data_IF_837728073194
#
_entry.id   IF_837728073194
#
_cell.length_a   1.000
_cell.length_b   1.000
_cell.length_c   1.000
_cell.angle_alpha   90.00
_cell.angle_beta   90.00
_cell.angle_gamma   90.00
#
_symmetry.space_group_name_H-M   'P 1'
#
loop_
_entity.id
_entity.type
_entity.pdbx_description
1 polymer ?
#
# COMPACT_ATOMS: atom_id res chain seq x y z
N UNK A 1 -18.20 7.23 9.14
CA UNK A 1 -17.75 6.79 7.58
C UNK A 1 -16.68 6.36 7.54
N UNK A 2 -16.51 5.73 6.44
CA UNK A 2 -15.71 4.67 6.19
C UNK A 2 -14.97 4.98 4.72
N UNK A 3 -13.51 5.08 4.40
CA UNK A 3 -12.46 5.04 3.50
C UNK A 3 -12.71 3.97 2.67
N UNK A 4 -13.20 4.03 1.48
CA UNK A 4 -12.43 2.90 0.29
C UNK A 4 -11.60 2.87 -0.54
N UNK A 5 -10.40 2.07 -0.52
CA UNK A 5 -9.38 2.18 -1.93
C UNK A 5 -8.71 1.04 -2.10
N UNK A 6 -7.62 1.55 -3.03
CA UNK A 6 -7.47 0.04 -3.36
C UNK A 6 -5.91 0.16 -2.79
N UNK A 7 -5.49 -1.07 -2.58
CA UNK A 7 -4.09 -1.36 -2.31
C UNK A 7 -3.44 -2.68 -2.95
N UNK A 8 -1.78 -2.27 -3.50
CA UNK A 8 -1.23 -3.50 -3.96
C UNK A 8 0.20 -3.85 -3.03
N UNK A 9 0.02 -4.61 -2.36
CA UNK A 9 1.71 -5.28 -1.64
C UNK A 9 2.32 -5.27 -2.33
N UNK A 10 3.57 -4.66 -1.61
CA UNK A 10 5.27 -4.71 -2.58
C UNK A 10 5.67 -6.07 -3.33
N UNK A 11 5.08 -6.91 -3.18
CA UNK A 11 5.15 -8.46 -3.96
C UNK A 11 3.60 -9.44 -4.33
N UNK A 12 3.12 -8.57 -4.48
CA UNK A 12 2.12 -9.26 -5.31
C UNK A 12 1.39 -7.91 -6.25
N UNK A 13 0.62 -8.92 -6.96
CA UNK A 13 0.59 -7.60 -8.45
C UNK A 13 -1.50 -7.44 -8.29
N UNK A 14 -1.81 -8.14 -7.48
CA UNK A 14 -2.82 -8.76 -7.08
C UNK A 14 -3.59 -6.86 -6.77
N UNK A 15 -4.78 -6.03 -6.90
CA UNK A 15 -4.99 -5.20 -6.47
C UNK A 15 -6.38 -5.41 -5.49
N UNK A 16 -5.92 -5.38 -4.18
CA UNK A 16 -6.88 -5.73 -3.15
C UNK A 16 -8.01 -3.96 -2.55
N UNK A 17 -8.90 -4.66 -2.82
CA UNK A 17 -9.96 -3.58 -1.98
C UNK A 17 -9.96 -3.33 -0.35
N UNK A 18 -9.94 -2.41 0.18
CA UNK A 18 -9.31 -1.93 1.24
C UNK A 18 -10.64 -1.10 2.05
N UNK A 19 -10.66 -1.21 3.19
CA UNK A 19 -11.97 -0.64 3.74
C UNK A 19 -11.10 0.08 4.88
N UNK A 20 -11.17 0.86 5.59
CA UNK A 20 -10.90 1.59 6.64
C UNK A 20 -11.75 2.62 7.49
N UNK A 21 -12.09 1.74 8.69
CA UNK A 21 -13.09 2.70 9.51
C UNK A 21 -12.60 2.82 10.71
N UNK A 22 -12.51 4.11 11.20
CA UNK A 22 -12.20 4.50 12.35
C UNK A 22 -13.58 4.03 13.69
N UNK A 23 -12.49 3.46 14.39
CA UNK A 23 -14.02 2.54 15.80
C UNK A 23 -14.49 3.68 16.53
N UNK A 24 -15.31 4.69 16.49
CA UNK A 24 -15.78 5.50 17.05
C UNK A 24 -16.80 5.63 16.99
N UNK A 25 -17.35 6.34 18.33
CA UNK A 25 -18.94 6.61 18.29
C UNK A 25 -19.83 7.17 17.22
N UNK A 26 -19.25 8.53 16.68
CA UNK A 26 -19.76 8.83 15.67
C UNK A 26 -19.81 7.93 14.33
N UNK A 27 -19.12 7.04 13.99
CA UNK A 27 -19.32 5.92 12.96
C UNK A 27 -20.47 5.02 13.34
N UNK A 28 -20.85 5.16 14.50
CA UNK A 28 -21.89 3.70 15.16
C UNK A 28 -21.04 2.58 15.48
N UNK A 29 -19.49 3.41 15.86
CA UNK A 29 -19.24 2.23 16.48
C UNK A 29 -18.69 2.70 18.07
N UNK A 30 -17.25 2.45 18.54
CA UNK A 30 -17.13 3.14 19.47
C UNK A 30 -16.77 2.02 20.80
N UNK A 31 -16.85 0.62 20.33
CA UNK A 31 -16.21 -0.24 21.45
C UNK A 31 -15.25 -1.00 20.78
N UNK A 32 -14.58 -1.91 22.01
CA UNK A 32 -13.80 -2.85 21.43
C UNK A 32 -14.38 -4.25 21.05
N UNK A 33 -13.33 -4.44 19.68
CA UNK A 33 -14.04 -5.34 18.76
C UNK A 33 -12.77 -6.75 19.54
N UNK A 34 -13.24 -7.65 19.75
CA UNK A 34 -12.42 -9.29 19.68
C UNK A 34 -12.27 -9.31 18.85
N UNK A 35 -10.97 -10.22 18.31
CA UNK A 35 -10.51 -10.85 17.22
C UNK A 35 -11.29 -11.63 16.67
N UNK A 36 -11.61 -12.01 14.90
CA UNK A 36 -12.53 -12.51 15.12
C UNK A 36 -12.64 -12.29 13.47
N UNK A 37 -14.07 -13.04 12.39
CA UNK A 37 -14.23 -12.52 11.14
C UNK A 37 -15.15 -11.93 10.66
N UNK A 38 -15.00 -10.82 10.33
CA UNK A 38 -15.59 -9.40 9.28
C UNK A 38 -16.67 -9.49 7.77
N UNK A 39 -17.71 -9.61 7.98
CA UNK A 39 -18.66 -9.63 6.79
C UNK A 39 -19.14 -8.56 6.60
N UNK A 40 -18.50 -8.35 5.00
CA UNK A 40 -18.76 -6.99 5.04
C UNK A 40 -19.99 -6.77 3.58
N UNK A 41 -21.21 -6.34 3.63
CA UNK A 41 -22.05 -6.70 3.26
C UNK A 41 -22.20 -4.98 2.39
N UNK A 42 -22.97 -4.65 0.94
CA UNK A 42 -23.78 -3.71 0.63
C UNK A 42 -24.58 -3.74 0.31
N UNK A 43 -25.48 -2.37 0.66
CA UNK A 43 -27.00 -2.36 0.25
C UNK A 43 -27.12 -2.00 -0.90
N UNK A 44 -27.85 -2.65 -2.19
CA UNK A 44 -28.07 -2.50 -3.47
C UNK A 44 -28.86 -1.48 -3.53
N UNK A 45 -28.79 -0.69 -5.03
CA UNK A 45 -29.33 0.77 -5.01
C UNK A 45 -30.62 0.32 -5.50
N UNK A 46 -30.85 -0.76 -6.11
CA UNK A 46 -31.87 -1.34 -6.82
C UNK A 46 -33.09 -1.92 -6.29
N UNK A 47 -32.94 -2.56 -5.06
CA UNK A 47 -34.24 -3.70 -4.21
C UNK A 47 -33.82 -3.05 -2.80
N UNK A 48 -32.80 -2.37 -2.20
CA UNK A 48 -32.55 -1.72 -0.48
C UNK A 48 -32.28 -3.59 -0.08
N UNK A 49 -31.55 -4.80 -1.03
CA UNK A 49 -31.16 -6.37 -0.18
C UNK A 49 -29.56 -5.56 -0.03
N UNK A 50 -29.25 -6.09 0.97
CA UNK A 50 -28.00 -6.45 1.51
C UNK A 50 -27.24 -7.92 0.46
N UNK A 51 -26.06 -7.13 0.06
CA UNK A 51 -25.05 -8.06 -0.71
C UNK A 51 -23.77 -8.63 -0.33
N UNK A 52 -23.50 -9.47 -0.10
CA UNK A 52 -22.66 -9.62 0.09
C UNK A 52 -21.21 -9.61 -0.41
N UNK A 53 -19.89 -8.87 -0.18
CA UNK A 53 -18.72 -8.14 -0.60
C UNK A 53 -17.34 -8.45 -0.12
N UNK A 54 -17.43 -9.25 0.62
CA UNK A 54 -16.36 -9.84 1.58
C UNK A 54 -16.26 -10.31 2.40
N UNK A 55 -14.89 -10.67 2.83
CA UNK A 55 -14.93 -10.83 4.38
C UNK A 55 -13.33 -10.72 4.72
N UNK A 56 -13.13 -10.40 6.07
CA UNK A 56 -11.63 -10.28 6.35
C UNK A 56 -11.73 -10.50 7.89
N UNK A 57 -10.46 -11.28 8.16
CA UNK A 57 -10.10 -11.45 9.70
C UNK A 57 -9.48 -10.08 10.58
N UNK A 58 -9.76 -9.71 11.63
CA UNK A 58 -9.29 -8.90 12.76
C UNK A 58 -8.89 -9.53 13.54
N UNK A 59 -7.40 -8.17 14.24
CA UNK A 59 -7.36 -8.68 15.68
C UNK A 59 -7.71 -7.81 16.42
N UNK A 60 -7.87 -8.04 17.83
CA UNK A 60 -8.60 -7.37 18.69
C UNK A 60 -8.05 -5.51 18.72
N UNK A 61 -8.94 -5.08 18.71
CA UNK A 61 -9.27 -3.57 18.09
C UNK A 61 -9.86 -3.20 19.38
N UNK A 62 -8.84 -2.37 20.16
CA UNK A 62 -9.24 -1.25 20.89
C UNK A 62 -10.87 -0.44 20.20
N UNK A 63 -11.04 0.71 21.10
CA UNK A 63 -12.27 1.81 21.14
C UNK A 63 -11.45 2.74 20.19
N UNK A 64 -11.46 3.18 19.49
CA UNK A 64 -11.30 4.43 19.00
C UNK A 64 -9.87 4.43 17.72
N UNK A 65 -9.48 2.86 17.73
CA UNK A 65 -8.20 2.46 16.78
C UNK A 65 -9.01 2.60 15.49
N UNK A 66 -8.18 2.14 14.52
CA UNK A 66 -8.71 1.93 13.23
C UNK A 66 -8.86 0.34 12.73
N UNK A 67 -10.11 0.13 11.97
CA UNK A 67 -9.91 -1.29 11.89
C UNK A 67 -9.77 -1.57 10.04
N UNK A 68 -8.80 -2.23 10.00
CA UNK A 68 -8.40 -2.32 8.23
C UNK A 68 -9.41 -3.78 7.64
N UNK A 69 -9.87 -3.58 6.41
CA UNK A 69 -10.31 -4.89 5.99
C UNK A 69 -9.89 -4.96 4.35
N UNK A 70 -9.74 -5.95 4.15
CA UNK A 70 -9.46 -6.34 3.11
C UNK A 70 -10.17 -7.74 2.28
N UNK A 71 -11.29 -6.59 1.79
CA UNK A 71 -12.56 -7.65 1.33
C UNK A 71 -12.34 -8.50 0.47
N UNK A 72 -11.17 -8.84 -0.54
CA UNK A 72 -11.29 -9.31 -2.13
C UNK A 72 -10.55 -8.25 -2.61
N UNK A 73 -10.05 -9.16 -3.90
CA UNK A 73 -9.32 -8.37 -5.06
C UNK A 73 -9.95 -7.50 -6.22
N UNK A 74 -9.95 -6.42 -6.50
CA UNK A 74 -10.64 -6.00 -7.91
C UNK A 74 -10.13 -6.57 -8.79
N UNK A 75 -11.05 -6.78 -9.68
CA UNK A 75 -10.77 -7.80 -10.85
C UNK A 75 -10.20 -6.89 -12.23
N UNK A 76 -11.39 -5.78 -12.06
CA UNK A 76 -11.04 -4.14 -12.85
C UNK A 76 -10.11 -3.57 -12.99
N UNK A 77 -9.12 -3.57 -12.02
CA UNK A 77 -7.77 -2.85 -11.55
C UNK A 77 -6.86 -3.86 -11.84
N UNK A 78 -5.74 -3.41 -12.56
CA UNK A 78 -4.39 -4.32 -12.79
C UNK A 78 -3.32 -3.72 -12.09
N UNK A 79 -2.41 -4.06 -12.14
CA UNK A 79 -0.89 -3.60 -11.41
C UNK A 79 0.09 -4.45 -12.26
N UNK A 80 1.14 -3.89 -13.09
CA UNK A 80 2.37 -4.91 -13.43
C UNK A 80 4.09 -4.28 -12.68
N UNK A 81 4.55 -5.03 -12.57
CA UNK A 81 6.21 -4.37 -11.66
C UNK A 81 6.65 -4.76 -12.74
N UNK A 82 8.01 -3.86 -13.19
CA UNK A 82 9.13 -4.55 -14.09
C UNK A 82 10.27 -3.65 -13.19
N UNK A 83 11.54 -4.40 -13.13
CA UNK A 83 12.52 -3.66 -12.89
C UNK A 83 12.96 -3.75 -14.69
N UNK A 84 13.53 -2.42 -14.54
CA UNK A 84 13.85 -2.32 -15.91
C UNK A 84 15.29 -1.83 -15.78
N UNK A 85 15.93 -1.91 -15.20
CA UNK A 85 17.95 -2.09 -14.98
C UNK A 85 17.85 -2.14 -13.14
N UNK A 86 19.15 -3.03 -13.34
CA UNK A 86 20.05 -3.38 -11.91
C UNK A 86 21.15 -3.37 -12.53
N UNK A 87 21.52 -2.44 -11.20
CA UNK A 87 23.18 -1.86 -11.04
C UNK A 87 24.23 -2.06 -10.07
N UNK A 88 25.24 -2.84 -9.70
CA UNK A 88 25.95 -2.64 -8.88
C UNK A 88 27.26 -2.00 -8.79
N UNK A 89 28.12 -1.22 -8.37
CA UNK A 89 28.90 -0.57 -8.67
C UNK A 89 29.60 0.04 -7.97
N UNK A 90 30.85 -0.15 -7.39
CA UNK A 90 31.60 -0.19 -5.81
C UNK A 90 31.13 -0.07 -4.61
N UNK A 91 29.97 -0.22 -4.19
CA UNK A 91 29.10 -0.87 -3.04
C UNK A 91 27.91 0.22 -3.25
N UNK A 92 27.98 0.65 -4.19
CA UNK A 92 26.31 1.57 -4.44
C UNK A 92 25.28 0.73 -5.08
N UNK A 93 24.20 0.50 -4.56
CA UNK A 93 23.23 -0.52 -5.81
C UNK A 93 22.60 0.02 -6.10
N UNK A 94 21.57 0.32 -7.45
CA UNK A 94 20.70 1.24 -8.05
C UNK A 94 19.26 -0.09 -8.85
N UNK A 95 18.28 0.11 -8.37
CA UNK A 95 17.49 -0.36 -9.13
C UNK A 95 16.21 0.64 -9.93
N UNK A 96 16.15 0.35 -11.46
CA UNK A 96 15.48 1.54 -11.44
C UNK A 96 13.92 0.60 -11.92
N UNK A 97 12.88 0.93 -11.30
CA UNK A 97 11.41 0.49 -11.61
C UNK A 97 10.11 1.38 -11.60
N UNK A 98 9.39 0.77 -13.00
CA UNK A 98 8.28 0.71 -13.57
C UNK A 98 7.34 -0.02 -12.68
N UNK A 99 6.19 0.25 -12.25
CA UNK A 99 5.04 0.15 -11.61
C UNK A 99 3.71 0.59 -12.72
N UNK A 100 3.27 -0.54 -13.69
CA UNK A 100 1.65 -0.16 -14.53
C UNK A 100 0.60 -0.42 -13.78
N UNK A 101 -0.24 0.75 -14.05
CA UNK A 101 -1.59 0.52 -13.12
C UNK A 101 -2.19 0.51 -14.16
N UNK A 102 -3.73 0.52 -14.16
CA UNK A 102 -4.61 0.19 -15.46
C UNK A 102 -5.90 0.25 -14.45
N UNK A 103 -7.05 1.02 -14.72
CA UNK A 103 -8.44 0.83 -14.20
C UNK A 103 -9.61 0.88 -15.23
N UNK A 104 -10.05 -0.52 -14.90
CA UNK A 104 -11.02 -0.41 -16.31
C UNK A 104 -12.40 -0.47 -15.97
N UNK A 105 -12.91 -0.07 -14.66
CA UNK A 105 -13.69 0.66 -14.01
C UNK A 105 -14.13 2.17 -14.81
N UNK A 106 -15.28 2.22 -14.81
CA UNK A 106 -16.27 3.52 -15.29
C UNK A 106 -15.91 4.31 -14.23
N UNK A 107 -15.32 4.38 -12.81
CA UNK A 107 -15.37 5.33 -11.86
C UNK A 107 -13.41 5.58 -11.63
N UNK A 108 -13.25 6.60 -11.11
CA UNK A 108 -12.18 7.16 -10.48
C UNK A 108 -11.52 5.78 -9.36
N UNK A 109 -10.27 5.31 -9.84
CA UNK A 109 -10.04 4.71 -8.38
C UNK A 109 -8.74 5.23 -7.73
N UNK A 110 -8.49 5.56 -6.28
CA UNK A 110 -7.43 5.56 -5.33
C UNK A 110 -6.79 4.47 -5.19
N UNK A 111 -4.95 4.19 -5.71
CA UNK A 111 -4.54 2.82 -5.64
C UNK A 111 -3.26 3.47 -4.60
N UNK A 112 -3.32 2.52 -3.72
CA UNK A 112 -1.99 2.92 -3.06
C UNK A 112 -0.65 1.40 -3.47
N UNK A 113 -0.20 2.18 -3.89
CA UNK A 113 0.82 1.10 -4.05
C UNK A 113 2.18 1.28 -3.21
N UNK A 114 2.21 -0.22 -2.95
CA UNK A 114 3.78 -0.25 -1.83
C UNK A 114 4.86 -1.16 -2.20
N UNK A 115 6.21 -0.60 -1.74
CA UNK A 115 7.23 -1.09 -2.78
C UNK A 115 8.14 -0.98 -1.65
N UNK A 116 8.67 -2.33 -1.46
CA UNK A 116 9.83 -2.68 -0.18
C UNK A 116 11.20 -2.50 -0.42
N UNK A 117 11.88 -1.80 -0.01
CA UNK A 117 12.91 -1.27 0.04
C UNK A 117 14.05 -1.47 1.08
N UNK A 118 15.50 -1.38 1.12
CA UNK A 118 15.95 -1.45 2.23
C UNK A 118 16.29 -0.31 3.22
N UNK A 119 16.66 -0.41 4.38
CA UNK A 119 16.14 0.99 5.37
C UNK A 119 17.08 1.61 5.28
N UNK A 120 17.98 1.85 4.95
CA UNK A 120 19.14 2.74 3.98
C UNK A 120 18.70 3.40 2.48
N UNK A 121 17.82 2.85 1.87
CA UNK A 121 17.63 3.15 0.52
C UNK A 121 17.22 4.75 0.58
N UNK A 122 17.71 5.24 -0.34
CA UNK A 122 17.17 6.57 -1.09
C UNK A 122 16.13 6.63 -2.32
N UNK A 123 15.19 7.14 -2.55
CA UNK A 123 14.27 7.26 -3.88
C UNK A 123 14.67 8.62 -4.44
N UNK A 124 14.87 8.32 -5.93
CA UNK A 124 15.45 9.28 -6.62
C UNK A 124 14.89 9.40 -8.41
N UNK A 125 14.20 10.36 -8.61
CA UNK A 125 13.56 10.55 -10.41
C UNK A 125 12.00 9.68 -9.97
N UNK A 126 11.65 10.01 -8.74
CA UNK A 126 10.37 9.50 -8.59
C UNK A 126 9.24 10.40 -9.43
N UNK A 127 8.54 9.44 -10.64
CA UNK A 127 7.65 10.33 -11.15
C UNK A 127 6.07 10.60 -10.40
N UNK A 128 6.02 10.19 -9.26
CA UNK A 128 4.82 10.47 -8.37
C UNK A 128 5.56 10.78 -7.02
N UNK A 129 4.64 11.26 -6.23
CA UNK A 129 4.30 11.41 -4.86
C UNK A 129 4.92 10.49 -3.93
N UNK A 130 5.40 10.63 -3.19
CA UNK A 130 5.42 9.04 -2.44
C UNK A 130 5.86 9.66 -1.14
N UNK A 131 5.71 8.59 -0.01
CA UNK A 131 5.93 9.03 1.29
C UNK A 131 6.46 7.30 2.00
N UNK A 132 7.65 7.64 2.63
CA UNK A 132 7.68 6.32 3.33
C UNK A 132 7.14 5.74 5.05
N UNK A 133 6.43 4.82 4.52
CA UNK A 133 5.38 4.12 5.44
C UNK A 133 6.48 3.67 6.76
N UNK A 134 7.00 2.77 6.15
CA UNK A 134 8.01 2.04 7.51
C UNK A 134 9.32 2.34 6.57
N UNK A 135 10.07 2.11 7.77
CA UNK A 135 12.09 1.83 7.68
C UNK A 135 12.39 1.35 6.17
N UNK A 136 11.40 0.21 5.68
CA UNK A 136 11.89 -0.75 4.84
C UNK A 136 10.78 -0.52 3.77
N UNK A 137 9.63 0.18 3.79
CA UNK A 137 8.24 0.40 2.54
C UNK A 137 8.24 1.95 2.02
N UNK A 138 8.04 2.01 1.07
CA UNK A 138 7.47 3.48 0.60
C UNK A 138 6.37 2.95 -0.15
N UNK A 139 5.27 4.06 -0.13
CA UNK A 139 4.02 4.03 -0.71
C UNK A 139 4.19 5.24 -1.46
N UNK A 140 3.41 4.53 -2.95
CA UNK A 140 2.83 5.91 -3.60
C UNK A 140 1.22 5.57 -3.96
N UNK A 141 0.62 6.77 -3.86
CA UNK A 141 -1.19 7.36 -3.66
C UNK A 141 -0.89 8.09 -5.21
N UNK A 142 -1.91 6.77 -5.84
CA UNK A 142 -2.46 7.60 -7.16
C UNK A 142 -3.52 7.50 -7.57
N UNK A 143 -4.40 8.27 -7.79
CA UNK A 143 -5.98 8.54 -8.00
C UNK A 143 -5.84 8.45 -9.94
N UNK A 144 -6.55 7.06 -10.20
CA UNK A 144 -6.45 6.70 -11.52
C UNK A 144 -7.71 6.95 -12.32
N UNK A 145 -7.98 7.53 -13.32
CA UNK A 145 -9.20 8.10 -14.07
C UNK A 145 -9.63 6.87 -14.53
N UNK A 146 -10.72 6.72 -15.23
CA UNK A 146 -11.97 5.69 -15.42
C UNK A 146 -11.02 5.24 -16.79
N UNK A 147 -10.81 3.94 -17.16
CA UNK A 147 -10.31 3.50 -18.68
C UNK A 147 -8.53 4.00 -19.06
N UNK A 148 -8.01 4.61 -17.63
CA UNK A 148 -7.12 5.00 -17.65
C UNK A 148 -5.37 4.52 -17.70
N UNK A 149 -4.31 4.05 -17.70
CA UNK A 149 -2.81 3.17 -17.44
C UNK A 149 -2.24 4.53 -17.07
N UNK A 150 -1.70 4.56 -15.86
CA UNK A 150 -0.53 5.51 -15.63
C UNK A 150 1.14 4.56 -15.54
N UNK A 151 1.93 5.19 -15.30
CA UNK A 151 3.19 4.61 -15.42
C UNK A 151 4.07 5.09 -13.77
N UNK A 152 3.99 4.56 -13.02
CA UNK A 152 5.30 4.96 -11.57
C UNK A 152 6.59 4.47 -11.76
N UNK A 153 7.34 5.48 -11.95
CA UNK A 153 8.43 4.99 -12.32
C UNK A 153 9.96 5.72 -11.13
N UNK A 154 10.94 5.24 -10.54
CA UNK A 154 11.53 5.50 -9.54
C UNK A 154 12.75 4.83 -9.35
N UNK A 155 13.81 5.04 -8.86
CA UNK A 155 14.81 4.37 -8.76
C UNK A 155 15.59 4.38 -7.04
N UNK A 156 15.68 3.33 -6.81
CA UNK A 156 16.17 2.59 -5.81
C UNK A 156 17.17 2.78 -5.61
N UNK A 157 18.36 3.72 -4.62
CA UNK A 157 19.38 3.51 -4.05
C UNK A 157 19.95 2.97 -2.95
N UNK A 158 20.76 2.73 -2.83
CA UNK A 158 21.42 2.33 -1.61
C UNK A 158 22.80 2.34 -2.11
N UNK A 159 23.43 3.19 -0.58
CA UNK A 159 25.27 2.94 -0.42
C UNK A 159 25.18 2.21 1.03
N UNK A 160 25.96 0.96 0.36
CA UNK A 160 26.09 -0.13 1.18
C UNK A 160 27.59 0.75 2.05
N UNK A 161 27.98 1.68 1.75
CA UNK A 161 29.41 1.86 2.31
C UNK A 161 29.40 3.36 3.13
N UNK A 162 28.44 3.56 3.16
CA UNK A 162 27.61 4.40 4.83
C UNK A 162 27.56 3.26 5.73
N UNK A 163 26.97 1.93 6.07
CA UNK A 163 27.11 1.36 6.89
C UNK A 163 28.78 1.01 7.63
N UNK A 164 29.49 1.42 7.19
CA UNK A 164 30.68 1.17 7.31
C UNK A 164 31.50 1.89 8.02
N UNK A 165 30.99 3.38 7.70
CA UNK A 165 31.52 4.24 8.78
C UNK A 165 30.75 3.99 10.20
N UNK A 166 29.40 4.25 10.63
CA UNK A 166 28.57 3.62 11.55
C UNK A 166 29.24 3.22 12.78
N UNK A 167 29.77 1.97 12.24
CA UNK A 167 30.16 0.79 13.12
C UNK A 167 31.49 1.26 13.50
N UNK A 168 32.50 1.74 12.68
CA UNK A 168 33.75 2.32 13.14
C UNK A 168 33.70 3.63 13.93
N UNK A 169 32.41 4.76 13.97
CA UNK A 169 32.27 5.36 15.50
C UNK A 169 31.93 4.87 16.53
N UNK A 170 30.86 3.76 16.56
CA UNK A 170 30.58 3.25 17.51
C UNK A 170 31.42 2.34 18.26
N UNK A 171 32.71 1.90 17.61
CA UNK A 171 33.75 1.04 18.43
C UNK A 171 35.02 1.69 18.52
N UNK A 172 35.06 3.35 18.42
CA UNK A 172 35.79 4.22 18.99
C UNK A 172 35.60 4.65 20.13
N UNK A 173 34.73 4.41 20.93
CA UNK A 173 33.85 4.90 22.26
C UNK A 173 34.40 4.03 23.38
N UNK A 174 35.04 2.65 23.43
CA UNK A 174 35.58 1.85 24.28
C UNK A 174 36.74 2.02 24.49
#
# INVERSE_FOLDING_TARGET
MYRRFYEVASYSEDVQIVFEIHNNAENGLGMSFPAGNFKVYQRDDTDDGLTFIGEDAIVHTPKDETIRLHIGEAFDLRCERKCLNKRRDRGVHQEQWRITLKNHKAEPALIQVLHRVQESAVIENASHSWEKRSADEVMFEVELLPDAVENIEFTVMVDERIHIIKQIEQGRTE
#
